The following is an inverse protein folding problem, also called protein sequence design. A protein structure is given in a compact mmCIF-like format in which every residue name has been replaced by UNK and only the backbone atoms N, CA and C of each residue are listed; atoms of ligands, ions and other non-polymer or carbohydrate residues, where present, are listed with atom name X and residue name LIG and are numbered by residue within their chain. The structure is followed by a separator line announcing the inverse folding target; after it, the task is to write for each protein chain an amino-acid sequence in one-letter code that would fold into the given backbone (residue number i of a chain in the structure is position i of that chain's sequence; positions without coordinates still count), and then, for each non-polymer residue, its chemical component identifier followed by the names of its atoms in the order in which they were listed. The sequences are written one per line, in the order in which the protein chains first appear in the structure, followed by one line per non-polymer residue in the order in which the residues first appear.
data_IF_497197061433
#
_entry.id   IF_497197061433
#
_cell.length_a   1.000
_cell.length_b   1.000
_cell.length_c   1.000
_cell.angle_alpha   90.00
_cell.angle_beta   90.00
_cell.angle_gamma   90.00
#
_symmetry.space_group_name_H-M   'P 1'
#
loop_
_entity.id
_entity.type
_entity.pdbx_description
1 polymer ?
#
# COMPACT_ATOMS: atom_id res chain seq x y z
N UNK A 1 34.41 -9.98 -17.19
CA UNK A 1 33.45 -10.15 -16.13
C UNK A 1 32.11 -10.07 -16.42
N UNK A 2 31.67 -11.77 -15.88
CA UNK A 2 30.52 -12.26 -16.19
C UNK A 2 29.52 -12.42 -15.47
N UNK A 3 30.10 -12.18 -13.98
CA UNK A 3 29.74 -12.97 -12.63
C UNK A 3 28.41 -12.13 -12.54
N UNK A 4 27.62 -11.47 -12.92
CA UNK A 4 26.46 -10.44 -12.55
C UNK A 4 25.26 -10.78 -12.67
N UNK A 5 25.57 -11.19 -14.60
CA UNK A 5 24.26 -11.85 -15.04
C UNK A 5 24.18 -12.86 -14.83
N UNK A 6 24.68 -13.91 -13.91
CA UNK A 6 24.05 -15.11 -13.54
C UNK A 6 23.39 -15.06 -11.94
N UNK A 7 23.60 -14.43 -10.97
CA UNK A 7 23.21 -13.78 -9.96
C UNK A 7 22.20 -12.66 -10.27
N UNK A 8 21.72 -12.26 -11.69
CA UNK A 8 20.18 -11.60 -11.51
C UNK A 8 19.47 -12.25 -11.98
N UNK A 9 19.90 -13.48 -12.83
CA UNK A 9 19.08 -14.79 -13.21
C UNK A 9 18.44 -15.78 -12.31
N UNK A 10 19.97 -15.72 -11.70
CA UNK A 10 19.47 -16.48 -10.25
C UNK A 10 18.24 -16.07 -9.55
N UNK A 11 18.15 -14.68 -9.28
CA UNK A 11 17.28 -13.79 -8.46
C UNK A 11 15.97 -14.06 -9.42
N UNK A 12 15.93 -13.49 -10.26
CA UNK A 12 14.78 -13.73 -11.13
C UNK A 12 14.69 -15.24 -11.23
N UNK A 13 15.11 -16.00 -11.18
CA UNK A 13 14.56 -17.92 -11.34
C UNK A 13 13.99 -18.20 -9.75
N UNK A 14 14.47 -17.39 -8.60
CA UNK A 14 14.35 -17.87 -7.29
C UNK A 14 12.76 -17.03 -7.05
N UNK A 15 12.62 -15.98 -7.78
CA UNK A 15 11.49 -15.06 -7.72
C UNK A 15 10.29 -15.62 -8.89
N UNK A 16 10.75 -16.39 -9.77
CA UNK A 16 10.08 -17.27 -10.47
C UNK A 16 9.52 -18.60 -9.72
N UNK A 17 10.28 -18.96 -9.08
CA UNK A 17 10.33 -20.69 -8.24
C UNK A 17 9.45 -20.02 -7.17
N UNK A 18 8.96 -19.23 -6.44
CA UNK A 18 8.30 -18.41 -5.61
C UNK A 18 7.06 -18.35 -6.16
N UNK A 19 6.44 -17.67 -7.76
CA UNK A 19 5.74 -17.68 -8.14
C UNK A 19 4.89 -19.24 -8.54
N UNK A 20 5.87 -20.33 -9.11
CA UNK A 20 4.92 -21.05 -9.54
C UNK A 20 4.25 -22.26 -8.65
N UNK A 21 4.72 -22.24 -7.22
CA UNK A 21 3.87 -23.31 -6.43
C UNK A 21 2.44 -22.12 -5.61
N UNK A 22 2.29 -21.16 -6.35
CA UNK A 22 0.80 -20.09 -5.85
C UNK A 22 -0.42 -21.17 -6.94
N UNK A 23 -1.01 -21.93 -5.31
CA UNK A 23 -2.36 -22.05 -6.22
C UNK A 23 -3.25 -21.57 -7.06
N UNK A 24 -4.28 -21.19 -7.07
CA UNK A 24 -5.31 -20.35 -7.41
C UNK A 24 -6.02 -20.08 -5.54
N UNK A 25 -5.91 -19.10 -5.19
CA UNK A 25 -6.97 -18.51 -4.11
C UNK A 25 -6.98 -16.97 -4.19
N UNK A 26 -8.07 -16.81 -2.94
CA UNK A 26 -8.31 -15.78 -2.18
C UNK A 26 -6.77 -14.16 -2.26
N UNK A 27 -7.61 -13.64 -3.41
CA UNK A 27 -7.02 -12.65 -4.01
C UNK A 27 -6.28 -11.22 -2.79
N UNK A 28 -5.45 -10.11 -3.59
CA UNK A 28 -4.91 -9.39 -2.56
C UNK A 28 -4.82 -8.26 -3.46
N UNK A 29 -5.10 -7.35 -3.08
CA UNK A 29 -5.10 -5.49 -3.66
C UNK A 29 -4.40 -4.90 -2.43
N UNK A 30 -3.43 -4.72 -2.93
CA UNK A 30 -2.36 -3.64 -2.07
C UNK A 30 -3.17 -2.23 -2.49
N UNK A 31 -3.68 -1.69 -0.94
CA UNK A 31 -4.03 -0.54 -0.67
C UNK A 31 -2.94 0.46 -0.76
N UNK A 32 -3.72 1.87 -1.42
CA UNK A 32 -2.75 3.02 -1.47
C UNK A 32 -1.69 3.32 -2.92
N UNK A 33 -2.05 2.01 -3.44
CA UNK A 33 -0.91 1.99 -4.46
C UNK A 33 -1.71 2.34 -5.81
N UNK A 34 -1.35 3.58 -6.86
CA UNK A 34 -1.78 3.89 -7.64
C UNK A 34 -2.12 3.03 -8.67
N UNK A 35 -1.41 2.14 -9.04
CA UNK A 35 -1.93 0.97 -9.70
C UNK A 35 -3.27 -0.06 -9.96
N UNK A 36 -3.56 0.10 -8.64
CA UNK A 36 -4.49 -0.44 -8.17
C UNK A 36 -5.58 0.02 -7.63
N UNK A 37 -5.46 1.58 -7.76
CA UNK A 37 -6.73 2.78 -7.32
C UNK A 37 -7.76 1.89 -8.08
N UNK A 38 -8.06 2.08 -9.71
CA UNK A 38 -9.24 1.26 -9.86
C UNK A 38 -9.81 -0.05 -9.05
N UNK A 39 -9.28 -0.75 -8.68
CA UNK A 39 -9.86 -1.96 -8.14
C UNK A 39 -10.18 -1.56 -6.49
N UNK A 40 -9.38 -0.53 -5.59
CA UNK A 40 -10.25 0.28 -4.69
C UNK A 40 -11.09 0.86 -4.45
N UNK A 41 -11.38 1.66 -5.81
CA UNK A 41 -12.29 2.80 -5.92
C UNK A 41 -13.58 1.50 -5.73
N UNK A 42 -13.50 0.61 -6.95
CA UNK A 42 -14.18 -0.01 -7.52
C UNK A 42 -15.34 -0.85 -6.49
N UNK A 43 -14.20 -1.30 -5.34
CA UNK A 43 -14.52 -2.13 -4.29
C UNK A 43 -15.02 -1.30 -3.21
N UNK A 44 -14.60 -0.33 -2.92
CA UNK A 44 -15.28 0.80 -2.38
C UNK A 44 -16.89 1.40 -2.71
N UNK A 45 -17.03 1.14 -4.18
CA UNK A 45 -18.14 2.30 -4.19
C UNK A 45 -19.28 0.42 -4.00
N UNK A 46 -18.74 -0.90 -4.56
CA UNK A 46 -19.54 -1.68 -4.18
C UNK A 46 -19.56 -1.75 -2.78
N UNK A 47 -18.81 -1.92 -1.86
CA UNK A 47 -19.55 -2.04 -0.52
C UNK A 47 -20.68 -1.14 -0.12
N UNK A 48 -20.54 0.63 -0.48
CA UNK A 48 -21.36 1.05 -0.04
C UNK A 48 -22.95 0.82 -1.06
N UNK A 49 -22.66 0.12 -2.38
CA UNK A 49 -24.22 -0.02 -2.99
C UNK A 49 -25.07 -1.07 -2.22
N UNK A 50 -23.82 -2.17 -2.13
CA UNK A 50 -24.62 -3.60 -2.25
C UNK A 50 -24.90 -3.54 -0.60
N UNK A 51 -24.57 -2.55 0.43
CA UNK A 51 -25.21 -2.23 1.92
C UNK A 51 -24.60 -3.80 2.65
N UNK A 52 -23.21 -4.66 1.86
CA UNK A 52 -22.57 -5.12 2.60
C UNK A 52 -21.33 -4.49 2.65
N UNK A 53 -21.68 -3.80 4.37
CA UNK A 53 -20.73 -3.32 5.00
C UNK A 53 -19.93 -3.85 5.09
N UNK A 54 -18.65 -4.93 4.44
CA UNK A 54 -17.52 -5.82 4.75
C UNK A 54 -16.61 -4.63 4.89
N UNK A 55 -16.69 -4.21 5.92
CA UNK A 55 -15.88 -3.11 6.53
C UNK A 55 -14.69 -3.09 6.25
N UNK A 56 -14.07 -3.28 4.78
CA UNK A 56 -12.45 -3.80 4.45
C UNK A 56 -12.02 -3.21 3.48
N UNK A 57 -12.92 -2.12 2.66
CA UNK A 57 -12.51 -2.08 1.40
C UNK A 57 -11.44 -0.65 1.44
N UNK A 58 -11.50 0.37 2.57
CA UNK A 58 -10.65 1.39 2.69
C UNK A 58 -9.04 1.37 3.22
N UNK A 59 -8.94 -0.06 4.17
CA UNK A 59 -8.11 0.15 4.84
C UNK A 59 -7.10 -1.15 4.62
N UNK A 60 -8.06 -2.35 4.45
CA UNK A 60 -7.84 -3.70 4.26
C UNK A 60 -7.67 -4.36 3.11
N UNK A 61 -6.62 -4.93 2.83
CA UNK A 61 -6.44 -5.84 1.73
C UNK A 61 -7.74 -6.58 1.44
N UNK A 62 -8.24 -6.29 0.25
CA UNK A 62 -9.15 -7.81 0.00
C UNK A 62 -8.97 -9.15 -0.51
N UNK A 63 -9.69 -10.11 -0.01
CA UNK A 63 -10.10 -11.43 -0.56
C UNK A 63 -11.14 -11.91 -1.24
N UNK A 64 -11.32 -11.08 -2.37
CA UNK A 64 -12.84 -11.50 -3.09
C UNK A 64 -12.57 -12.52 -4.30
N UNK A 65 -13.00 -13.55 -4.43
CA UNK A 65 -12.45 -14.60 -5.82
C UNK A 65 -13.42 -14.00 -6.70
N UNK A 66 -14.58 -13.49 -6.25
CA UNK A 66 -15.34 -13.73 -7.32
C UNK A 66 -14.91 -11.78 -8.88
N UNK A 67 -13.98 -11.06 -8.15
CA UNK A 67 -13.50 -9.97 -8.81
C UNK A 67 -12.59 -10.74 -9.73
N UNK A 68 -11.19 -11.05 -9.64
CA UNK A 68 -10.75 -11.82 -10.25
C UNK A 68 -10.27 -13.40 -10.64
N UNK A 69 -11.28 -14.08 -10.94
CA UNK A 69 -11.66 -15.39 -10.99
C UNK A 69 -10.26 -16.28 -11.30
N UNK A 70 -9.55 -15.91 -12.38
CA UNK A 70 -8.24 -16.40 -12.76
C UNK A 70 -6.89 -15.04 -12.31
N UNK A 71 -6.99 -14.29 -11.75
CA UNK A 71 -5.61 -13.25 -11.54
C UNK A 71 -4.32 -14.30 -10.80
N UNK A 72 -3.28 -14.21 -11.53
CA UNK A 72 -1.78 -15.24 -11.20
C UNK A 72 -1.51 -14.20 -9.96
N UNK A 73 -1.36 -13.03 -10.13
CA UNK A 73 -0.91 -11.92 -8.96
C UNK A 73 -0.79 -12.04 -7.50
N UNK A 74 -1.17 -12.83 -6.82
CA UNK A 74 -1.29 -13.34 -5.71
C UNK A 74 -1.91 -14.39 -4.78
N UNK A 75 -0.83 -14.98 -3.77
CA UNK A 75 -1.11 -16.03 -3.32
C UNK A 75 -2.25 -16.57 -2.74
N UNK A 76 -2.80 -18.05 -2.64
CA UNK A 76 -3.84 -18.28 -1.61
C UNK A 76 -3.88 -18.22 -0.04
N UNK A 77 -5.16 -17.67 0.96
CA UNK A 77 -4.93 -17.68 1.83
C UNK A 77 -5.82 -18.73 2.63
N UNK A 78 -5.58 -19.58 3.36
CA UNK A 78 -6.15 -20.29 4.40
C UNK A 78 -6.33 -19.89 5.40
N UNK A 79 -7.82 -19.65 6.08
CA UNK A 79 -8.22 -19.13 6.87
C UNK A 79 -7.78 -20.35 8.58
N UNK A 80 -6.82 -19.61 9.17
CA UNK A 80 -6.57 -20.58 10.30
C UNK A 80 -4.78 -20.79 10.07
N UNK A 81 -4.12 -20.93 9.81
CA UNK A 81 -2.36 -20.16 9.41
C UNK A 81 -2.00 -19.26 9.35
N UNK A 82 -0.76 -19.28 9.99
CA UNK A 82 -0.06 -17.55 10.06
C UNK A 82 0.12 -17.61 8.45
N UNK A 83 -0.36 -16.92 7.62
CA UNK A 83 0.44 -16.36 6.13
C UNK A 83 1.25 -14.85 5.56
N UNK A 84 1.79 -15.13 5.20
CA UNK A 84 3.03 -13.84 4.43
C UNK A 84 2.80 -13.88 3.13
N UNK A 85 2.21 -13.05 2.88
CA UNK A 85 2.35 -13.06 1.07
C UNK A 85 3.29 -11.66 0.96
N UNK A 86 4.53 -11.60 0.38
CA UNK A 86 5.09 -10.64 0.02
C UNK A 86 4.81 -9.91 -1.20
N UNK A 87 5.10 -9.19 -1.88
CA UNK A 87 4.91 -8.53 -3.44
C UNK A 87 6.06 -7.17 -3.59
N UNK A 88 6.33 -7.17 -4.87
CA UNK A 88 7.26 -6.56 -5.43
C UNK A 88 6.81 -5.68 -6.73
N UNK A 89 7.11 -4.64 -6.50
CA UNK A 89 6.60 -3.58 -8.02
C UNK A 89 7.31 -3.22 -8.26
N UNK A 90 8.07 -2.98 -9.47
CA UNK A 90 8.92 -2.35 -10.13
C UNK A 90 8.06 -1.45 -11.51
N UNK A 91 8.50 -0.17 -11.47
CA UNK A 91 7.41 1.09 -12.64
C UNK A 91 8.08 1.75 -12.98
N UNK A 92 8.24 2.69 -13.42
CA UNK A 92 8.65 3.33 -14.49
C UNK A 92 7.39 4.55 -15.29
N UNK A 93 7.71 5.92 -14.78
CA UNK A 93 7.19 6.70 -15.13
C UNK A 93 7.39 7.42 -16.40
N UNK A 94 7.09 7.55 -17.77
CA UNK A 94 7.70 7.79 -18.81
C UNK A 94 7.11 9.16 -19.28
N UNK A 95 7.87 10.51 -18.69
CA UNK A 95 7.32 12.08 -19.03
C UNK A 95 8.01 12.42 -20.21
N UNK A 96 7.18 12.59 -21.04
CA UNK A 96 7.67 13.99 -22.46
C UNK A 96 6.76 14.77 -22.84
N UNK A 97 7.64 15.92 -22.80
CA UNK A 97 6.51 17.16 -23.61
C UNK A 97 7.42 17.94 -24.14
N UNK A 98 6.52 18.70 -25.25
CA UNK A 98 6.64 18.88 -26.49
C UNK A 98 8.10 20.27 -26.45
N UNK A 99 8.69 20.64 -25.55
CA UNK A 99 9.67 21.48 -25.24
C UNK A 99 10.58 21.13 -24.38
N UNK A 100 10.11 20.22 -23.44
CA UNK A 100 11.28 19.75 -22.64
C UNK A 100 12.02 17.97 -22.93
N UNK A 101 13.21 17.50 -22.58
CA UNK A 101 14.20 16.23 -22.89
C UNK A 101 12.94 14.94 -22.05
N UNK A 102 12.66 13.81 -22.71
CA UNK A 102 11.77 12.93 -22.00
C UNK A 102 12.63 12.61 -20.89
N UNK A 103 11.91 12.26 -19.65
CA UNK A 103 12.54 11.71 -18.56
C UNK A 103 12.09 10.62 -18.11
N UNK A 104 12.63 9.29 -17.87
CA UNK A 104 11.91 7.96 -17.16
C UNK A 104 12.34 8.09 -15.87
N UNK A 105 11.70 8.15 -14.54
CA UNK A 105 11.53 7.76 -13.03
C UNK A 105 10.99 6.53 -12.85
N UNK A 106 12.55 5.97 -12.23
CA UNK A 106 12.50 4.81 -11.45
C UNK A 106 11.55 4.60 -10.32
N UNK A 107 10.81 4.03 -10.16
CA UNK A 107 10.36 3.30 -9.04
C UNK A 107 10.06 1.67 -8.50
N UNK A 108 10.65 1.65 -7.11
CA UNK A 108 10.12 0.02 -6.28
C UNK A 108 9.75 -0.14 -5.36
N UNK A 109 8.26 -0.61 -5.62
CA UNK A 109 7.34 -1.00 -4.54
C UNK A 109 8.04 -2.26 -3.87
N UNK A 110 7.82 -2.56 -2.42
CA UNK A 110 7.92 -3.53 -2.17
C UNK A 110 6.92 -4.10 -0.37
N UNK A 111 6.41 -5.14 -0.52
CA UNK A 111 5.61 -5.19 0.92
C UNK A 111 5.19 -6.44 1.49
N UNK A 112 4.45 -6.55 2.38
CA UNK A 112 4.20 -7.94 2.47
C UNK A 112 2.60 -7.38 3.34
N UNK A 113 1.86 -8.30 3.00
CA UNK A 113 0.89 -8.93 3.79
C UNK A 113 0.84 -10.20 4.84
N UNK A 114 0.74 -9.68 6.24
CA UNK A 114 0.43 -10.93 7.30
C UNK A 114 -0.90 -11.43 7.92
N UNK A 115 -1.63 -12.54 7.37
CA UNK A 115 -2.69 -13.31 8.36
C UNK A 115 -1.91 -14.05 9.48
N UNK A 116 -2.14 -13.53 11.18
CA UNK A 116 -1.67 -14.17 11.96
C UNK A 116 -2.91 -15.17 12.29
N UNK A 117 -4.40 -14.68 12.57
CA UNK A 117 -5.67 -15.25 13.03
C UNK A 117 -6.47 -14.95 12.01
N UNK A 118 -7.54 -15.56 12.21
CA UNK A 118 -8.70 -14.84 11.33
C UNK A 118 -8.98 -13.55 10.88
N UNK A 119 -8.70 -12.92 12.44
CA UNK A 119 -9.20 -11.28 13.26
C UNK A 119 -8.22 -10.49 12.53
N UNK A 120 -6.72 -11.65 12.53
CA UNK A 120 -5.35 -10.05 12.71
C UNK A 120 -4.60 -10.17 10.90
N UNK A 121 -4.60 -8.94 10.82
CA UNK A 121 -4.16 -8.48 9.69
C UNK A 121 -2.53 -7.41 9.82
N UNK A 122 -1.70 -7.42 9.39
CA UNK A 122 -0.46 -6.96 9.25
C UNK A 122 -0.52 -6.36 8.07
N UNK A 123 -0.30 -5.33 7.30
CA UNK A 123 0.04 -4.75 6.19
C UNK A 123 1.31 -3.78 6.08
N UNK A 124 2.42 -4.00 5.21
CA UNK A 124 3.51 -2.77 5.01
C UNK A 124 3.91 -2.51 3.79
N UNK A 125 4.01 -1.49 3.12
CA UNK A 125 4.21 -1.11 1.49
C UNK A 125 5.33 0.08 2.26
N UNK A 126 6.64 -0.13 0.93
CA UNK A 126 7.49 0.85 0.89
C UNK A 126 7.57 1.00 -0.54
N UNK A 127 7.96 2.09 -0.55
CA UNK A 127 8.23 3.04 -2.04
C UNK A 127 9.75 3.44 -2.15
N UNK A 128 10.26 2.92 -3.01
CA UNK A 128 11.49 3.87 -3.50
C UNK A 128 11.16 4.60 -4.84
N UNK A 129 11.78 5.69 -4.55
CA UNK A 129 10.94 6.74 -5.92
C UNK A 129 12.11 7.80 -6.09
N UNK A 130 12.40 7.65 -7.49
CA UNK A 130 13.47 8.80 -7.82
C UNK A 130 13.20 10.18 -7.98
N UNK A 131 11.65 10.41 -8.56
CA UNK A 131 11.12 11.22 -8.56
C UNK A 131 10.90 12.09 -6.94
N UNK A 132 10.63 11.63 -5.53
CA UNK A 132 11.02 11.91 -4.48
C UNK A 132 11.80 12.03 -4.12
N UNK A 133 12.95 11.54 -4.68
CA UNK A 133 14.79 11.79 -4.63
C UNK A 133 14.80 13.14 -4.88
N UNK A 134 14.52 13.54 -6.54
CA UNK A 134 14.87 14.92 -6.61
C UNK A 134 14.04 16.18 -6.32
N UNK A 135 13.04 15.80 -5.67
CA UNK A 135 12.19 16.51 -4.96
C UNK A 135 13.14 17.85 -3.57
N UNK A 136 13.27 18.69 -3.78
CA UNK A 136 14.36 19.64 -2.61
C UNK A 136 13.49 19.51 -1.29
N UNK A 137 12.11 19.63 -1.54
CA UNK A 137 11.15 19.75 -0.21
C UNK A 137 11.27 18.18 0.69
N UNK A 138 11.85 17.38 -0.07
CA UNK A 138 11.54 15.68 0.27
C UNK A 138 12.61 15.77 1.49
N UNK A 139 12.31 15.71 2.99
CA UNK A 139 12.79 15.29 4.30
C UNK A 139 13.23 14.17 4.79
N UNK A 140 12.93 13.16 4.18
CA UNK A 140 13.45 12.01 4.46
C UNK A 140 14.81 11.00 3.76
N UNK A 141 15.06 9.75 3.95
CA UNK A 141 16.46 9.16 3.24
C UNK A 141 16.30 8.82 2.38
N UNK A 142 17.49 9.90 1.46
CA UNK A 142 18.17 9.56 -0.10
C UNK A 142 18.83 8.61 0.36
N UNK A 143 18.80 7.42 -0.90
CA UNK A 143 19.90 6.77 -1.41
C UNK A 143 20.03 6.31 -2.77
N UNK A 144 21.04 6.77 -3.10
CA UNK A 144 21.62 6.18 -4.36
C UNK A 144 20.40 7.00 -5.88
N UNK A 145 20.43 8.16 -4.97
CA UNK A 145 19.00 8.36 -6.74
C UNK A 145 17.71 8.08 -6.27
N UNK A 146 17.17 7.30 -5.06
CA UNK A 146 16.32 6.95 -5.13
C UNK A 146 15.42 7.52 -3.24
N UNK A 147 14.15 7.85 -3.49
CA UNK A 147 14.18 8.36 -1.97
C UNK A 147 13.34 6.87 -1.34
N UNK A 148 13.63 6.86 0.12
CA UNK A 148 12.13 5.70 0.62
C UNK A 148 11.16 6.07 1.50
N UNK A 149 9.85 5.47 1.04
CA UNK A 149 8.76 6.09 1.90
C UNK A 149 8.41 5.24 2.46
N UNK A 150 7.81 4.74 3.73
CA UNK A 150 6.76 4.17 4.24
C UNK A 150 4.93 4.78 3.35
N UNK A 151 4.90 3.96 2.72
CA UNK A 151 3.58 4.51 2.50
C UNK A 151 2.56 3.75 3.39
N UNK A 152 2.07 2.50 3.43
CA UNK A 152 1.70 2.26 4.38
C UNK A 152 2.08 1.08 5.82
N UNK A 153 1.77 1.46 6.91
CA UNK A 153 2.06 0.08 8.03
C UNK A 153 1.58 0.25 8.83
N UNK A 154 0.45 -0.84 8.91
CA UNK A 154 -0.64 -1.56 9.61
C UNK A 154 -0.79 -2.41 10.16
N UNK A 155 -1.46 -2.68 11.44
CA UNK A 155 -2.26 -3.97 12.15
C UNK A 155 -3.41 -3.52 11.58
N UNK A 156 -4.44 -4.77 11.81
CA UNK A 156 -5.73 -4.82 11.70
C UNK A 156 -6.69 -5.59 11.90
N UNK A 157 -7.24 -5.74 13.28
CA UNK A 157 -8.16 -6.49 14.37
C UNK A 157 -9.58 -6.31 13.55
N UNK A 158 -9.90 -7.70 12.90
CA UNK A 158 -11.24 -7.71 12.92
C UNK A 158 -12.33 -8.41 13.87
N UNK A 159 -13.49 -8.10 14.86
CA UNK A 159 -14.62 -8.50 15.20
C UNK A 159 -15.47 -8.45 14.90
N UNK A 160 -16.50 -9.07 15.09
CA UNK A 160 -18.14 -9.35 14.42
C UNK A 160 -18.63 -8.38 13.80
N UNK A 161 -18.38 -7.05 14.58
CA UNK A 161 -18.88 -6.00 14.63
C UNK A 161 -18.34 -4.82 14.60
N UNK A 162 -16.97 -5.24 14.84
CA UNK A 162 -15.89 -3.89 15.04
C UNK A 162 -14.54 -3.82 14.34
N UNK A 163 -13.73 -3.09 13.77
CA UNK A 163 -12.79 -3.01 13.77
C UNK A 163 -11.68 -2.09 14.37
N UNK A 164 -10.23 -2.59 14.09
CA UNK A 164 -9.55 -1.41 14.92
C UNK A 164 -8.29 -1.79 13.98
N UNK A 165 -8.13 -0.62 13.70
CA UNK A 165 -6.67 -0.40 12.58
C UNK A 165 -6.00 0.71 13.56
N UNK A 166 -4.15 0.10 13.54
CA UNK A 166 -3.53 0.79 14.38
C UNK A 166 -1.99 0.93 13.44
N UNK A 167 -1.38 2.51 13.17
CA UNK A 167 -0.17 2.18 12.57
C UNK A 167 -0.61 3.05 11.35
N UNK A 168 0.11 2.94 10.15
CA UNK A 168 0.48 4.32 9.06
C UNK A 168 -0.73 3.72 8.10
N UNK A 169 -1.20 4.69 7.73
CA UNK A 169 -3.00 4.53 6.96
C UNK A 169 -3.26 6.04 6.05
N UNK A 170 -3.79 5.50 4.98
CA UNK A 170 -4.54 6.74 4.60
C UNK A 170 -5.91 6.59 4.46
N UNK A 171 -6.78 7.26 5.34
CA UNK A 171 -8.18 7.19 5.50
C UNK A 171 -9.01 8.01 4.24
N UNK A 172 -10.11 7.69 3.73
CA UNK A 172 -11.12 8.48 3.50
C UNK A 172 -12.47 8.15 3.89
N UNK A 173 -13.05 9.58 3.86
CA UNK A 173 -14.54 9.26 4.45
C UNK A 173 -15.51 9.91 3.09
N UNK A 174 -16.71 9.04 3.38
CA UNK A 174 -17.76 9.07 2.20
C UNK A 174 -17.26 7.92 1.27
N UNK A 175 -18.30 8.19 0.50
CA UNK A 175 -18.46 6.60 -0.69
C UNK A 175 -17.12 6.96 -1.45
N UNK A 176 -16.21 7.91 -1.93
CA UNK A 176 -15.12 7.74 -2.72
C UNK A 176 -14.17 8.49 -2.17
N UNK A 177 -12.81 8.43 -2.47
CA UNK A 177 -11.69 8.79 -1.86
C UNK A 177 -11.33 10.42 -2.10
N UNK A 178 -12.57 10.82 -2.83
CA UNK A 178 -12.45 12.25 -3.53
C UNK A 178 -13.58 12.69 -2.26
N UNK A 179 -12.85 12.90 -0.94
CA UNK A 179 -13.67 13.47 0.18
C UNK A 179 -13.12 15.06 0.60
N UNK A 180 -14.21 15.93 0.86
CA UNK A 180 -14.14 16.82 0.96
C UNK A 180 -13.25 17.15 2.49
N UNK A 181 -13.41 16.32 3.05
CA UNK A 181 -13.11 16.15 4.83
C UNK A 181 -11.74 15.54 5.27
N UNK A 182 -11.48 14.17 4.02
CA UNK A 182 -10.02 14.06 3.77
C UNK A 182 -9.67 13.60 2.54
N UNK A 183 -8.50 15.00 1.98
CA UNK A 183 -8.57 14.75 0.35
C UNK A 183 -7.74 13.31 0.20
N UNK A 184 -8.33 12.78 -1.14
CA UNK A 184 -7.01 11.60 -1.78
C UNK A 184 -6.04 12.17 -2.03
N UNK A 185 -5.43 13.39 -1.97
CA UNK A 185 -4.15 13.89 -1.65
C UNK A 185 -3.48 14.07 -0.33
N UNK A 186 -3.71 13.68 0.45
CA UNK A 186 -3.72 14.07 1.56
C UNK A 186 -2.55 12.58 2.23
N UNK A 187 -1.47 12.59 2.77
CA UNK A 187 -0.67 11.68 2.81
C UNK A 187 -1.00 10.98 4.22
N UNK A 188 -0.75 9.88 4.23
CA UNK A 188 -1.46 8.66 4.75
C UNK A 188 -0.71 8.77 6.32
N UNK A 189 -1.51 8.62 7.43
CA UNK A 189 -1.23 9.22 8.98
C UNK A 189 -0.75 8.44 9.66
N UNK A 190 -0.40 8.55 10.85
CA UNK A 190 -0.08 7.48 11.79
C UNK A 190 -1.10 7.84 12.75
N UNK A 191 -1.87 6.47 13.05
CA UNK A 191 -2.93 6.53 14.01
C UNK A 191 -3.76 5.38 14.25
N UNK A 192 -5.19 5.34 15.08
CA UNK A 192 -5.54 4.16 15.38
C UNK A 192 -6.83 4.71 14.59
N UNK A 193 -7.90 4.09 14.13
CA UNK A 193 -9.05 4.03 13.53
C UNK A 193 -9.93 2.50 14.40
N UNK A 194 -11.24 2.86 14.84
CA UNK A 194 -11.79 2.32 15.12
C UNK A 194 -13.18 2.48 14.54
N UNK A 195 -14.07 1.28 13.57
CA UNK A 195 -14.88 1.20 13.09
C UNK A 195 -15.85 0.33 13.87
N UNK A 196 -17.04 1.04 13.69
CA UNK A 196 -17.86 -0.14 14.42
C UNK A 196 -19.15 -0.18 13.46
N UNK A 197 -19.93 -1.13 13.73
CA UNK A 197 -21.92 -1.15 13.07
C UNK A 197 -22.45 -1.51 13.71
N UNK A 198 -23.87 -0.46 14.19
CA UNK A 198 -25.09 -1.10 14.89
C UNK A 198 -26.01 -0.82 13.96
N UNK A 199 -26.60 -1.81 13.45
CA UNK A 199 -27.77 -2.01 12.29
C UNK A 199 -27.38 -2.02 11.32
N UNK A 200 -27.81 -0.01 10.34
CA UNK A 200 -27.74 -0.09 9.37
C UNK A 200 -26.49 1.31 9.46
N UNK A 201 -26.00 1.58 10.69
CA UNK A 201 -25.53 2.63 10.94
C UNK A 201 -23.93 2.33 11.24
N UNK A 202 -23.09 2.96 10.34
CA UNK A 202 -21.54 2.63 10.93
C UNK A 202 -20.79 3.31 10.99
N UNK A 203 -20.20 3.92 11.98
CA UNK A 203 -19.49 4.64 13.18
C UNK A 203 -17.86 4.63 12.79
N UNK A 204 -17.24 5.68 12.65
CA UNK A 204 -15.47 5.52 12.29
C UNK A 204 -15.72 6.80 13.42
N UNK A 205 -14.61 6.05 14.32
CA UNK A 205 -13.63 6.98 14.93
C UNK A 205 -12.13 6.98 14.51
N UNK A 206 -11.34 8.39 14.21
CA UNK A 206 -9.79 8.22 13.91
C UNK A 206 -9.31 8.86 14.94
N UNK A 207 -8.03 8.22 15.58
CA UNK A 207 -7.02 9.59 16.27
C UNK A 207 -5.85 9.59 15.22
N UNK A 208 -5.45 10.62 15.11
CA UNK A 208 -4.13 10.35 13.94
C UNK A 208 -3.27 11.61 14.51
N UNK A 209 -1.88 11.67 14.57
CA UNK A 209 -0.79 12.18 14.41
C UNK A 209 -0.53 12.98 13.03
N UNK A 210 -0.98 14.18 13.11
CA UNK A 210 -0.42 15.11 11.91
C UNK A 210 1.27 15.31 11.62
N UNK A 211 1.66 14.87 10.24
CA UNK A 211 3.02 14.51 9.92
C UNK A 211 2.95 16.44 9.91
N UNK A 212 4.95 16.54 10.35
CA UNK A 212 4.84 18.26 10.64
C UNK A 212 5.76 18.46 9.27
N UNK A 213 4.53 19.57 9.10
CA UNK A 213 5.31 20.60 8.00
C UNK A 213 5.86 22.02 8.37
N UNK A 214 7.23 20.97 8.24
CA UNK A 214 8.21 22.34 9.28
C UNK A 214 9.20 22.62 7.57
N UNK A 215 9.21 23.99 7.60
CA UNK A 215 10.69 24.48 7.17
C UNK A 215 11.39 24.61 8.04
N UNK A 216 12.40 23.63 7.82
CA UNK A 216 13.90 23.51 8.78
C UNK A 216 14.90 24.95 7.99
N UNK A 217 14.38 25.96 8.28
CA UNK A 217 15.90 27.18 8.35
C UNK A 217 16.60 26.80 9.75
N UNK A 218 17.48 25.79 9.37
CA UNK A 218 18.60 25.82 10.28
C UNK A 218 19.62 24.68 9.90
N UNK A 219 20.71 24.62 9.19
CA UNK A 219 22.38 24.66 9.33
C UNK A 219 21.97 23.49 10.15
N UNK A 220 21.70 22.12 9.64
CA UNK A 220 21.81 20.73 10.03
C UNK A 220 22.15 19.96 8.70
N UNK A 221 23.72 20.72 8.60
CA UNK A 221 24.85 19.77 7.94
C UNK A 221 24.43 17.95 7.51
N UNK A 222 23.76 17.55 6.61
CA UNK A 222 23.22 16.97 5.87
C UNK A 222 24.11 15.53 6.72
N UNK A 223 23.57 14.68 7.30
CA UNK A 223 23.93 13.28 7.23
C UNK A 223 23.53 12.36 6.08
N UNK A 224 24.31 12.79 5.31
CA UNK A 224 24.84 11.93 4.05
C UNK A 224 25.82 10.33 4.18
N UNK A 225 25.09 9.27 4.19
CA UNK A 225 25.50 8.66 4.81
C UNK A 225 25.78 7.88 3.33
N UNK A 226 27.30 8.09 2.73
CA UNK A 226 27.99 7.39 1.57
C UNK A 226 28.18 6.13 1.76
#
# INVERSE_FOLDING_TARGET
MPVNIFRHLLIFFALLFVCENLQAGDFFIPVEIPEYRIFNDYLQRDEFENRSVRFYSQLTPHSDRNLFPNSMIFGKTKPGRFQLSPFLIIADDFRASKYARGSGLESIRAGFLALAQRSITVYASFLLDESMAKNPDYTGKKWRGLAGEVESAMAVYKGRAFQIIAGRFGSSWGPSRQSLILSETAPPMDGIQIRSQWGKFVFIYQFAKLSRTGTFSDNQSGFDNR
#
